data_IF_961304049152
#
_entry.id   IF_961304049152
#
_cell.length_a   1.000
_cell.length_b   1.000
_cell.length_c   1.000
_cell.angle_alpha   90.00
_cell.angle_beta   90.00
_cell.angle_gamma   90.00
#
_symmetry.space_group_name_H-M   'P 1'
#
loop_
_entity.id
_entity.type
_entity.pdbx_description
1 polymer ?
#
# COMPACT_ATOMS: atom_id res chain seq x y z
N UNK A 1 41.37 23.54 -12.21
CA UNK A 1 41.05 23.97 -13.55
C UNK A 1 40.74 22.76 -14.86
N UNK A 2 39.78 22.14 -14.76
CA UNK A 2 38.76 22.85 -15.32
C UNK A 2 37.25 22.34 -14.90
N UNK A 3 36.24 22.92 -14.69
CA UNK A 3 35.27 23.21 -14.16
C UNK A 3 34.11 23.65 -15.04
N UNK A 4 32.82 23.16 -15.17
CA UNK A 4 32.32 23.74 -16.10
C UNK A 4 32.17 23.01 -17.73
N UNK A 5 31.29 22.09 -18.05
CA UNK A 5 30.44 22.34 -19.37
C UNK A 5 29.15 21.41 -19.42
N UNK A 6 28.78 20.37 -18.69
CA UNK A 6 27.69 19.35 -19.01
C UNK A 6 26.62 20.20 -18.08
N UNK A 7 25.67 21.08 -17.91
CA UNK A 7 24.51 21.94 -17.27
C UNK A 7 24.03 22.69 -18.24
N UNK A 8 24.80 22.75 -19.95
CA UNK A 8 24.18 23.60 -20.79
C UNK A 8 23.79 23.32 -22.39
N UNK A 9 23.63 22.07 -22.22
CA UNK A 9 23.31 21.17 -23.33
C UNK A 9 21.46 20.54 -22.71
N UNK A 10 21.48 20.41 -21.54
CA UNK A 10 20.06 19.65 -21.52
C UNK A 10 18.85 20.82 -21.17
N UNK A 11 19.20 21.84 -20.70
CA UNK A 11 17.75 23.09 -20.74
C UNK A 11 17.78 23.47 -22.57
N UNK A 12 17.89 23.30 -23.17
CA UNK A 12 18.58 23.45 -24.92
C UNK A 12 16.89 22.58 -25.21
N UNK A 13 16.82 21.43 -24.94
CA UNK A 13 16.16 20.86 -25.38
C UNK A 13 14.57 20.63 -25.40
N UNK A 14 14.36 21.18 -23.59
CA UNK A 14 12.94 21.05 -23.42
C UNK A 14 12.85 22.47 -23.97
N UNK A 15 13.67 23.83 -24.06
CA UNK A 15 13.13 24.92 -24.30
C UNK A 15 12.64 25.24 -25.87
N UNK A 16 12.98 24.34 -26.59
CA UNK A 16 12.51 24.16 -28.19
C UNK A 16 11.32 23.36 -28.56
N UNK A 17 11.12 22.20 -27.69
CA UNK A 17 9.51 21.90 -27.79
C UNK A 17 9.01 22.39 -26.86
N UNK A 18 9.45 22.95 -26.10
CA UNK A 18 8.31 24.52 -25.55
C UNK A 18 7.91 25.34 -26.57
N UNK A 19 8.56 26.05 -27.20
CA UNK A 19 9.13 27.27 -28.00
C UNK A 19 7.71 26.75 -29.48
N UNK A 20 8.05 25.48 -29.90
CA UNK A 20 6.98 25.02 -30.56
C UNK A 20 6.07 24.82 -30.48
N UNK A 21 5.70 24.02 -29.37
CA UNK A 21 4.44 23.84 -29.25
C UNK A 21 3.37 25.01 -28.92
N UNK A 22 4.02 25.94 -28.25
CA UNK A 22 3.26 27.20 -27.35
C UNK A 22 2.96 28.08 -28.46
N UNK A 23 3.97 27.89 -29.89
CA UNK A 23 3.22 28.64 -30.44
C UNK A 23 2.78 28.17 -31.85
N UNK A 24 1.89 26.69 -31.87
CA UNK A 24 1.29 26.33 -32.35
C UNK A 24 -0.49 26.64 -32.03
N UNK A 25 -0.58 26.96 -30.59
CA UNK A 25 -1.48 26.96 -29.22
C UNK A 25 -1.93 28.59 -29.57
N UNK A 26 -0.95 29.60 -29.58
CA UNK A 26 -1.73 31.22 -29.92
C UNK A 26 -2.21 31.10 -27.98
N UNK A 27 -1.46 30.37 -27.21
CA UNK A 27 -1.85 30.71 -25.29
C UNK A 27 -0.87 31.82 -24.88
N UNK A 28 -1.68 32.62 -24.72
CA UNK A 28 -0.69 33.66 -23.78
C UNK A 28 -0.83 32.73 -21.83
N UNK A 29 0.03 32.29 -22.06
CA UNK A 29 0.19 31.36 -20.53
C UNK A 29 0.54 32.23 -19.63
N UNK A 30 0.86 32.33 -18.22
CA UNK A 30 0.50 33.16 -17.06
C UNK A 30 2.48 32.67 -16.79
N UNK A 31 2.74 33.56 -16.61
CA UNK A 31 4.47 33.59 -16.69
C UNK A 31 5.10 32.70 -15.67
N UNK A 32 4.12 32.36 -14.45
CA UNK A 32 5.02 31.55 -13.49
C UNK A 32 4.89 30.20 -14.00
N UNK A 33 3.46 29.57 -14.69
CA UNK A 33 3.08 28.92 -15.41
C UNK A 33 4.47 27.95 -16.30
N UNK A 34 5.03 29.36 -17.11
CA UNK A 34 5.89 29.09 -18.24
C UNK A 34 7.06 28.88 -17.38
N UNK A 35 7.57 29.29 -16.55
CA UNK A 35 8.63 29.22 -15.58
C UNK A 35 8.89 27.83 -15.12
N UNK A 36 7.71 27.56 -15.01
CA UNK A 36 7.53 26.20 -14.39
C UNK A 36 7.91 25.13 -15.19
N UNK A 37 7.26 24.84 -16.46
CA UNK A 37 7.45 24.19 -17.07
C UNK A 37 9.32 24.00 -18.11
N UNK A 38 9.73 25.03 -18.22
CA UNK A 38 10.64 25.22 -18.40
C UNK A 38 11.76 24.45 -17.42
N UNK A 39 11.85 24.56 -16.53
CA UNK A 39 12.40 24.03 -15.38
C UNK A 39 12.54 22.79 -15.09
N UNK A 40 11.36 21.74 -15.80
CA UNK A 40 11.26 20.47 -16.05
C UNK A 40 12.00 19.84 -17.27
N UNK A 41 12.97 18.47 -16.70
CA UNK A 41 13.63 17.75 -17.73
C UNK A 41 12.60 17.21 -19.07
N UNK A 42 13.49 17.21 -20.04
CA UNK A 42 12.77 16.65 -21.05
C UNK A 42 11.90 15.34 -20.97
N UNK A 43 12.42 14.46 -19.86
CA UNK A 43 11.70 13.16 -19.92
C UNK A 43 10.66 13.16 -19.22
N UNK A 44 10.96 14.09 -17.82
CA UNK A 44 9.29 14.58 -17.14
C UNK A 44 8.40 15.47 -17.58
N UNK A 45 8.66 16.21 -18.95
CA UNK A 45 7.91 16.90 -19.51
C UNK A 45 7.21 16.11 -20.59
N UNK A 46 7.74 15.32 -21.31
CA UNK A 46 6.86 13.78 -21.95
C UNK A 46 6.37 13.22 -21.38
N UNK A 47 6.69 12.71 -20.06
CA UNK A 47 5.81 11.58 -19.55
C UNK A 47 4.50 12.69 -18.97
N UNK A 48 4.39 13.54 -18.74
CA UNK A 48 3.22 14.83 -18.23
C UNK A 48 2.51 15.06 -19.69
N UNK A 49 3.45 15.37 -20.57
CA UNK A 49 2.48 15.67 -21.76
C UNK A 49 1.97 14.49 -22.36
N UNK A 50 2.05 13.11 -22.60
CA UNK A 50 1.04 12.18 -22.76
C UNK A 50 0.08 12.31 -22.12
N UNK A 51 -0.12 12.52 -20.86
CA UNK A 51 -1.50 12.43 -20.05
C UNK A 51 -2.18 13.85 -20.30
N UNK A 52 -1.56 14.91 -20.10
CA UNK A 52 -2.10 16.07 -20.29
C UNK A 52 -1.71 17.39 -20.93
N UNK A 53 -1.73 17.56 -21.75
CA UNK A 53 -1.35 19.38 -22.06
C UNK A 53 -1.17 20.40 -21.13
N UNK A 54 -0.07 20.25 -20.90
CA UNK A 54 0.39 21.43 -19.57
C UNK A 54 -0.06 22.75 -19.81
N UNK A 55 -0.30 23.22 -21.44
CA UNK A 55 -0.27 24.54 -21.86
C UNK A 55 -1.85 25.10 -21.52
N UNK A 56 -2.57 24.06 -21.67
CA UNK A 56 -4.04 24.16 -21.45
C UNK A 56 -4.47 25.16 -20.68
N UNK A 57 -5.55 25.96 -20.38
CA UNK A 57 -5.99 26.69 -19.95
C UNK A 57 -6.51 26.19 -18.52
N UNK A 58 -7.34 25.50 -18.92
CA UNK A 58 -8.04 24.07 -17.81
C UNK A 58 -7.04 23.29 -16.64
N UNK A 59 -5.72 23.61 -16.90
CA UNK A 59 -4.47 22.60 -16.67
C UNK A 59 -3.84 23.98 -15.55
N UNK A 60 -3.86 23.68 -14.55
CA UNK A 60 -2.69 24.29 -13.62
C UNK A 60 -1.53 23.65 -13.20
N UNK A 61 -0.48 24.30 -13.37
CA UNK A 61 0.74 23.97 -12.95
C UNK A 61 1.15 24.45 -11.65
N UNK A 62 1.65 24.07 -10.67
CA UNK A 62 1.67 24.49 -9.34
C UNK A 62 2.91 23.91 -8.64
N UNK A 63 3.65 24.67 -7.77
CA UNK A 63 4.59 23.84 -7.12
C UNK A 63 4.81 23.89 -5.36
N UNK A 64 3.33 23.36 -5.14
CA UNK A 64 2.69 23.45 -3.65
C UNK A 64 2.83 22.32 -2.78
N UNK A 65 3.19 22.51 -1.52
CA UNK A 65 3.38 21.41 -0.42
C UNK A 65 2.44 21.11 0.59
N UNK A 66 1.67 22.53 1.30
CA UNK A 66 0.89 22.60 1.68
C UNK A 66 -0.66 22.65 1.75
N UNK A 67 -1.80 22.35 1.99
CA UNK A 67 -3.10 22.47 1.77
C UNK A 67 -3.77 23.89 1.59
N UNK A 68 -2.74 24.76 2.25
CA UNK A 68 -3.47 26.20 2.52
C UNK A 68 -3.07 26.66 1.13
N UNK A 69 -1.96 26.15 0.48
CA UNK A 69 -1.89 27.18 -0.94
C UNK A 69 -2.62 26.80 -1.60
N UNK A 70 -3.62 25.77 -1.88
CA UNK A 70 -4.80 25.17 -2.53
C UNK A 70 -6.17 26.62 -2.36
N UNK A 71 -6.17 27.12 -3.05
CA UNK A 71 -7.77 27.90 -2.96
C UNK A 71 -8.55 27.32 -4.41
N UNK A 72 -9.78 27.30 -3.59
CA UNK A 72 -10.67 26.21 -4.31
C UNK A 72 -10.98 27.64 -5.69
N UNK A 73 -11.40 28.70 -5.08
CA UNK A 73 -11.51 29.78 -6.36
C UNK A 73 -10.79 29.66 -7.42
N UNK A 74 -9.36 29.63 -7.51
CA UNK A 74 -8.31 29.86 -8.31
C UNK A 74 -8.62 28.46 -9.39
N UNK A 75 -9.09 27.00 -8.50
CA UNK A 75 -9.64 26.19 -9.64
C UNK A 75 -10.61 25.93 -10.47
N UNK A 76 -12.18 26.60 -10.14
CA UNK A 76 -13.31 27.01 -10.68
C UNK A 76 -13.28 26.76 -12.46
N UNK A 77 -12.01 27.30 -12.85
CA UNK A 77 -12.02 27.28 -14.68
C UNK A 77 -11.09 25.87 -15.07
N UNK A 78 -10.68 25.20 -13.67
CA UNK A 78 -9.78 24.42 -14.44
C UNK A 78 -10.20 23.05 -14.51
N UNK A 79 -9.63 22.06 -15.25
CA UNK A 79 -9.96 20.28 -14.87
C UNK A 79 -8.99 19.29 -14.52
N UNK A 80 -8.18 20.11 -14.54
CA UNK A 80 -6.60 19.39 -13.75
C UNK A 80 -5.85 19.77 -13.14
N UNK A 81 -4.76 19.34 -12.72
CA UNK A 81 -3.65 19.84 -11.28
C UNK A 81 -2.62 19.07 -12.28
N UNK A 82 -1.29 19.69 -11.87
CA UNK A 82 -0.12 18.88 -11.97
C UNK A 82 0.70 19.58 -11.14
N UNK A 83 1.44 19.18 -10.16
CA UNK A 83 1.92 20.03 -9.10
C UNK A 83 3.53 19.02 -8.93
N UNK A 84 4.33 20.23 -9.23
CA UNK A 84 5.81 19.67 -9.53
C UNK A 84 6.56 19.12 -8.38
N UNK A 85 5.78 19.99 -6.95
CA UNK A 85 6.34 19.54 -5.92
C UNK A 85 6.37 18.19 -5.33
N UNK A 86 7.78 17.43 -4.45
CA UNK A 86 7.68 16.14 -4.15
C UNK A 86 6.37 16.44 -3.13
N UNK A 87 5.27 15.15 -2.87
CA UNK A 87 4.53 15.25 -1.92
C UNK A 87 4.95 14.47 -0.64
N UNK A 88 6.04 14.28 -0.82
CA UNK A 88 7.06 13.99 0.17
C UNK A 88 7.30 15.24 1.15
N UNK A 89 7.74 16.18 1.01
CA UNK A 89 7.86 17.60 1.72
C UNK A 89 6.36 17.99 2.32
N UNK A 90 5.10 17.57 1.96
CA UNK A 90 4.15 17.81 2.33
C UNK A 90 4.28 17.43 4.12
N UNK A 91 3.50 18.39 5.04
CA UNK A 91 3.55 17.77 6.52
C UNK A 91 2.51 16.90 6.35
N UNK A 92 1.56 17.41 6.30
CA UNK A 92 0.05 16.72 6.24
C UNK A 92 -0.49 15.80 5.02
N UNK A 93 0.33 15.15 4.28
CA UNK A 93 -0.13 14.30 3.09
C UNK A 93 -1.49 14.21 2.63
N UNK A 94 -2.33 13.69 3.49
CA UNK A 94 -3.83 13.12 3.37
C UNK A 94 -4.59 14.80 3.60
N UNK A 95 -4.38 15.46 4.47
CA UNK A 95 -4.96 16.86 4.05
C UNK A 95 -4.73 17.77 2.73
N UNK A 96 -3.58 17.61 2.16
CA UNK A 96 -2.88 18.11 1.10
C UNK A 96 -3.78 17.43 -0.25
N UNK A 97 -4.18 16.00 -0.11
CA UNK A 97 -4.50 15.37 -1.11
C UNK A 97 -6.55 15.39 -1.16
N UNK A 98 -7.18 15.25 0.08
CA UNK A 98 -7.92 15.79 0.29
C UNK A 98 -8.25 17.20 -0.29
N UNK A 99 -7.58 18.45 0.15
CA UNK A 99 -7.65 19.52 -0.39
C UNK A 99 -7.09 19.34 -2.05
N UNK A 100 -6.96 19.13 -2.85
CA UNK A 100 -6.68 18.58 -4.12
C UNK A 100 -7.84 18.12 -4.88
N UNK A 101 -8.28 17.05 -3.80
CA UNK A 101 -9.42 16.75 -4.25
C UNK A 101 -10.38 17.47 -4.45
N UNK A 102 -11.13 18.38 -3.22
CA UNK A 102 -11.76 19.59 -3.03
C UNK A 102 -11.68 20.75 -4.31
N UNK A 103 -10.01 20.68 -4.86
CA UNK A 103 -10.65 21.98 -5.73
C UNK A 103 -10.70 21.44 -7.04
N UNK A 104 -10.67 20.07 -7.44
CA UNK A 104 -10.89 19.31 -8.84
C UNK A 104 -12.46 19.09 -9.19
N UNK A 105 -12.80 19.32 -10.45
CA UNK A 105 -14.06 18.70 -10.74
C UNK A 105 -14.10 17.36 -10.58
N UNK A 106 -15.34 16.95 -10.72
CA UNK A 106 -15.19 15.35 -11.22
C UNK A 106 -14.71 15.00 -12.62
N UNK A 107 -13.85 13.74 -12.79
CA UNK A 107 -13.75 13.47 -13.59
C UNK A 107 -12.12 13.95 -14.02
N UNK A 108 -11.53 15.20 -12.84
CA UNK A 108 -10.63 15.52 -12.89
C UNK A 108 -9.49 15.19 -12.79
N UNK A 109 -8.51 15.45 -13.54
CA UNK A 109 -6.99 14.56 -13.77
C UNK A 109 -5.89 15.70 -12.75
N UNK A 110 -5.58 14.90 -11.73
CA UNK A 110 -4.33 15.08 -10.92
C UNK A 110 -2.76 14.58 -11.59
N UNK A 111 -2.11 14.98 -11.56
CA UNK A 111 -0.46 14.61 -11.74
C UNK A 111 0.44 14.98 -10.49
N UNK A 112 1.08 14.06 -9.80
CA UNK A 112 2.17 14.00 -8.91
C UNK A 112 3.27 13.69 -8.94
N UNK A 113 4.02 13.78 -8.01
CA UNK A 113 5.30 13.49 -8.13
C UNK A 113 6.13 13.17 -6.27
N UNK A 114 7.09 12.05 -6.18
CA UNK A 114 7.36 12.06 -4.93
C UNK A 114 8.61 11.20 -5.00
N UNK A 115 9.44 10.92 -4.35
CA UNK A 115 10.31 9.88 -4.32
C UNK A 115 10.05 8.63 -3.27
N UNK A 116 9.56 7.35 -3.39
CA UNK A 116 9.95 6.34 -2.88
C UNK A 116 10.77 5.89 -2.31
N UNK A 117 10.86 5.12 -0.92
CA UNK A 117 11.71 4.28 -0.24
C UNK A 117 12.71 3.57 -0.94
N UNK A 118 12.17 3.04 -2.26
CA UNK A 118 12.94 2.39 -3.12
C UNK A 118 13.93 3.57 -4.06
N UNK A 119 13.19 4.52 -4.34
CA UNK A 119 14.29 5.06 -4.90
C UNK A 119 15.56 6.25 -4.37
N UNK A 120 15.09 6.47 -2.28
CA UNK A 120 15.91 6.83 -2.18
C UNK A 120 16.67 6.02 -1.55
N UNK A 121 16.27 4.30 -1.42
CA UNK A 121 17.56 3.45 -1.43
C UNK A 121 18.20 3.49 -2.75
N UNK A 122 18.19 3.54 -3.86
CA UNK A 122 18.58 3.36 -4.82
C UNK A 122 20.07 4.23 -4.92
N UNK A 123 19.70 5.91 -4.68
CA UNK A 123 20.54 6.83 -4.61
C UNK A 123 21.36 7.03 -3.40
N UNK A 124 20.84 6.13 -1.87
CA UNK A 124 21.42 6.29 -0.84
C UNK A 124 22.75 4.92 -0.96
N UNK A 125 22.41 3.65 -1.70
CA UNK A 125 23.37 2.72 -1.81
C UNK A 125 24.40 3.00 -2.99
N UNK A 126 23.78 3.76 -4.13
CA UNK A 126 24.66 3.63 -5.18
C UNK A 126 24.85 2.22 -6.02
N UNK A 127 25.53 2.09 -7.04
CA UNK A 127 26.40 0.98 -7.01
C UNK A 127 27.09 0.08 -6.45
N UNK A 128 27.58 0.43 -5.09
CA UNK A 128 28.50 0.20 -4.28
C UNK A 128 28.09 0.32 -2.95
N UNK A 129 27.35 -1.19 -3.00
CA UNK A 129 27.10 -1.57 -1.87
C UNK A 129 28.14 -1.50 -0.35
N UNK A 130 28.77 -0.55 -0.23
CA UNK A 130 29.57 -0.20 1.33
C UNK A 130 28.81 -0.47 2.43
N UNK A 131 29.06 -1.01 3.43
CA UNK A 131 28.25 -1.55 5.10
C UNK A 131 28.36 0.01 5.56
N UNK A 132 29.11 0.97 5.40
CA UNK A 132 28.73 2.16 5.95
C UNK A 132 26.95 2.52 5.01
N UNK A 133 27.08 2.84 3.73
CA UNK A 133 25.81 2.88 3.41
C UNK A 133 24.82 2.15 3.71
N UNK A 134 24.79 0.69 4.01
CA UNK A 134 23.81 0.03 5.12
C UNK A 134 23.67 0.54 5.95
N UNK A 135 24.84 0.57 6.71
CA UNK A 135 24.81 0.98 8.52
C UNK A 135 23.48 2.93 8.46
N UNK A 136 24.14 3.83 7.65
CA UNK A 136 23.14 4.92 7.06
C UNK A 136 21.71 4.74 6.65
N UNK A 137 21.93 3.50 5.40
CA UNK A 137 20.25 3.59 4.97
C UNK A 137 19.34 3.07 6.27
N UNK A 138 19.86 2.26 6.89
CA UNK A 138 19.31 1.65 8.32
C UNK A 138 18.87 2.60 8.83
N UNK A 139 19.49 3.73 9.58
CA UNK A 139 19.48 4.79 10.62
C UNK A 139 18.29 5.26 9.70
N UNK A 140 18.63 5.66 8.39
CA UNK A 140 17.36 6.99 8.03
C UNK A 140 16.07 6.18 7.94
N UNK A 141 16.31 4.67 7.54
CA UNK A 141 14.74 4.23 7.51
C UNK A 141 14.26 4.05 8.47
N UNK A 142 14.45 3.97 9.76
CA UNK A 142 14.35 3.77 11.14
C UNK A 142 13.85 5.29 11.36
N UNK A 143 14.46 6.22 11.30
CA UNK A 143 13.93 7.53 12.00
C UNK A 143 13.01 8.19 10.79
N UNK A 144 13.36 7.90 9.35
CA UNK A 144 11.94 8.60 8.61
C UNK A 144 11.34 7.49 8.32
N UNK A 145 10.78 6.26 8.31
CA UNK A 145 9.80 5.34 8.09
C UNK A 145 9.25 4.98 9.45
N UNK A 146 9.91 4.38 10.46
CA UNK A 146 9.42 3.71 11.85
C UNK A 146 9.15 4.76 12.74
N UNK A 147 9.81 5.78 13.12
CA UNK A 147 9.97 6.53 14.01
C UNK A 147 8.20 7.07 13.97
N UNK A 148 8.04 7.84 12.74
CA UNK A 148 6.85 8.23 12.65
C UNK A 148 5.55 7.78 12.72
N UNK A 149 5.70 6.77 13.11
CA UNK A 149 4.42 5.46 12.93
C UNK A 149 4.62 4.48 14.68
N UNK A 150 5.66 5.07 15.63
CA UNK A 150 5.63 4.39 16.82
C UNK A 150 4.75 5.28 17.88
N UNK A 151 4.27 5.09 18.85
CA UNK A 151 3.44 5.73 19.71
C UNK A 151 4.84 6.54 20.67
N UNK A 152 4.47 7.59 21.21
CA UNK A 152 5.27 8.36 21.89
C UNK A 152 6.31 9.28 21.12
N UNK A 153 7.25 8.44 20.49
CA UNK A 153 8.48 8.47 19.34
C UNK A 153 7.71 9.76 18.53
N UNK A 154 6.64 9.10 18.30
CA UNK A 154 6.17 10.39 17.00
C UNK A 154 5.68 11.33 16.96
N UNK A 155 5.67 11.90 18.54
CA UNK A 155 5.73 13.74 18.68
C UNK A 155 6.94 14.40 18.65
N UNK A 156 7.91 13.41 18.72
CA UNK A 156 9.54 13.93 18.84
C UNK A 156 9.55 14.19 17.43
N UNK A 157 9.70 12.91 16.61
CA UNK A 157 9.89 13.10 15.26
C UNK A 157 9.11 14.36 14.39
N UNK A 158 8.02 14.62 15.06
CA UNK A 158 7.38 15.58 14.31
C UNK A 158 7.71 17.08 14.80
N UNK A 159 8.17 16.98 16.05
CA UNK A 159 8.77 18.27 16.70
C UNK A 159 9.89 18.61 15.76
N UNK A 160 11.05 17.57 15.63
CA UNK A 160 11.82 17.74 14.80
C UNK A 160 12.34 18.26 13.36
N UNK A 161 11.33 17.24 13.23
CA UNK A 161 11.22 17.29 11.20
C UNK A 161 10.15 18.11 10.71
N UNK A 162 9.34 18.53 11.73
CA UNK A 162 7.95 19.10 11.34
C UNK A 162 7.48 18.51 10.21
N UNK A 163 7.82 16.95 10.28
CA UNK A 163 6.77 15.99 9.22
C UNK A 163 7.23 16.03 8.08
N UNK A 164 8.38 16.87 7.78
CA UNK A 164 8.99 16.79 6.35
C UNK A 164 9.71 15.51 6.12
N UNK A 165 9.84 15.30 4.88
CA UNK A 165 10.57 13.99 4.67
C UNK A 165 10.42 12.45 4.40
N UNK A 166 9.10 12.38 5.00
CA UNK A 166 8.96 10.91 5.40
C UNK A 166 8.99 10.48 3.96
N UNK A 167 9.56 8.66 4.46
CA UNK A 167 9.63 7.43 3.38
C UNK A 167 8.60 7.06 3.11
N UNK A 168 8.16 6.89 2.02
CA UNK A 168 6.88 6.45 1.79
C UNK A 168 6.81 5.28 0.54
N UNK A 169 6.37 4.30 0.62
CA UNK A 169 6.89 3.26 -0.34
C UNK A 169 5.54 3.55 -1.51
N UNK A 170 5.70 3.19 -2.78
CA UNK A 170 4.63 3.03 -3.94
C UNK A 170 3.23 2.46 -3.32
N UNK A 171 2.76 1.64 -2.34
CA UNK A 171 1.76 1.54 -1.82
C UNK A 171 1.49 1.91 -1.27
N UNK A 172 2.32 2.72 -0.29
CA UNK A 172 1.63 3.81 0.52
C UNK A 172 1.40 5.20 -0.18
N UNK A 173 1.84 5.56 -1.00
CA UNK A 173 1.08 6.87 -1.39
C UNK A 173 0.27 6.56 -2.56
N UNK A 174 -0.13 5.69 -3.39
CA UNK A 174 -1.49 4.71 -4.09
C UNK A 174 -2.66 5.06 -3.87
N UNK A 175 -2.54 3.86 -2.46
CA UNK A 175 -3.53 3.54 -1.22
C UNK A 175 -3.88 4.55 -0.43
N UNK A 176 -3.27 6.20 -0.66
CA UNK A 176 -3.77 7.37 -0.19
C UNK A 176 -4.43 7.41 -1.04
N UNK A 177 -4.16 8.18 -2.24
CA UNK A 177 -4.46 8.13 -2.99
C UNK A 177 -5.74 7.84 -3.43
N UNK A 178 -5.94 6.53 -3.18
CA UNK A 178 -7.58 5.93 -3.43
C UNK A 178 -8.27 6.40 -2.49
N UNK A 179 -7.81 6.39 -1.23
CA UNK A 179 -8.66 6.72 -0.11
C UNK A 179 -9.29 8.25 0.10
N UNK A 180 -8.58 9.39 -1.17
CA UNK A 180 -8.29 10.50 -0.94
C UNK A 180 -9.94 10.73 -2.19
N UNK A 181 -9.91 9.41 -2.36
CA UNK A 181 -11.17 9.47 -3.80
C UNK A 181 -10.70 9.79 -5.32
N UNK A 182 -9.51 9.50 -5.48
CA UNK A 182 -9.20 9.07 -6.79
C UNK A 182 -9.09 7.24 -7.37
N UNK A 183 -9.07 7.61 -8.47
CA UNK A 183 -8.53 6.65 -9.39
C UNK A 183 -6.96 6.45 -9.87
N UNK A 184 -6.77 5.37 -10.12
CA UNK A 184 -5.42 5.50 -10.50
C UNK A 184 -5.33 4.97 -12.06
N UNK A 185 -4.75 6.06 -12.50
CA UNK A 185 -4.71 6.19 -13.93
C UNK A 185 -3.38 5.21 -14.28
N UNK A 186 -2.33 5.31 -13.84
CA UNK A 186 -1.06 5.34 -14.05
C UNK A 186 0.40 5.71 -13.46
N UNK A 187 1.42 5.01 -13.39
CA UNK A 187 2.24 5.49 -12.50
C UNK A 187 3.46 5.01 -13.06
N UNK A 188 4.85 5.59 -13.15
CA UNK A 188 5.95 5.49 -13.53
C UNK A 188 7.05 5.97 -12.81
N UNK A 189 8.32 5.33 -12.95
CA UNK A 189 9.61 6.27 -12.40
C UNK A 189 10.35 7.15 -13.96
N UNK A 190 10.06 8.18 -14.04
CA UNK A 190 11.05 9.21 -14.54
C UNK A 190 12.06 10.04 -13.80
N UNK A 191 13.24 10.14 -13.75
CA UNK A 191 14.49 10.96 -13.73
C UNK A 191 14.36 10.42 -12.15
N UNK A 192 14.53 8.90 -11.87
CA UNK A 192 14.45 8.71 -10.18
C UNK A 192 13.31 9.18 -9.44
N UNK A 193 11.96 9.81 -9.88
CA UNK A 193 11.06 10.66 -9.09
C UNK A 193 9.87 9.62 -9.71
N UNK A 194 8.86 9.01 -8.58
CA UNK A 194 8.04 8.75 -8.67
C UNK A 194 6.94 9.81 -9.25
N UNK A 195 6.18 9.58 -10.36
CA UNK A 195 5.24 10.06 -10.82
C UNK A 195 3.95 9.09 -10.99
N UNK A 196 2.73 9.83 -10.79
CA UNK A 196 1.40 9.31 -11.00
C UNK A 196 0.09 10.11 -11.31
N UNK A 197 -0.41 9.70 -11.90
CA UNK A 197 -1.58 9.73 -12.58
C UNK A 197 -3.00 9.75 -12.22
N UNK A 198 -3.31 10.12 -11.66
CA UNK A 198 -5.07 9.61 -11.16
C UNK A 198 -5.52 10.68 -11.50
N UNK A 199 -6.87 10.48 -11.38
CA UNK A 199 -8.73 11.17 -11.63
C UNK A 199 -9.32 11.20 -10.49
N UNK A 200 -9.60 12.18 -10.54
CA UNK A 200 -11.23 12.15 -9.21
C UNK A 200 -12.41 11.39 -9.43
N UNK A 201 -12.92 10.62 -8.88
CA UNK A 201 -13.64 9.61 -9.21
C UNK A 201 -15.21 9.83 -7.90
N UNK A 202 -14.33 9.97 -6.72
CA UNK A 202 -15.44 10.37 -5.14
C UNK A 202 -14.72 10.96 -4.48
N UNK A 203 -15.58 11.96 -3.66
CA UNK A 203 -15.29 12.50 -2.23
C UNK A 203 -14.16 11.35 -1.57
N UNK A 204 -13.37 11.97 -0.79
CA UNK A 204 -12.59 11.17 0.58
C UNK A 204 -13.28 10.41 1.18
N UNK A 205 -12.82 8.97 1.22
CA UNK A 205 -13.39 7.82 1.73
C UNK A 205 -13.07 7.92 3.61
N UNK A 206 -13.65 8.33 4.79
CA UNK A 206 -13.59 8.94 5.63
C UNK A 206 -14.23 7.68 6.81
N UNK A 207 -14.58 6.43 6.21
CA UNK A 207 -14.78 5.10 6.81
C UNK A 207 -13.88 4.31 7.61
N UNK A 208 -12.98 4.26 6.52
CA UNK A 208 -11.20 3.35 6.94
C UNK A 208 -10.46 4.19 7.33
N UNK A 209 -10.15 4.11 8.70
CA UNK A 209 -8.84 4.70 9.72
C UNK A 209 -7.72 3.49 9.22
N UNK A 210 -7.05 3.89 8.71
CA UNK A 210 -5.84 3.11 8.29
C UNK A 210 -4.51 3.26 9.21
N UNK A 211 -4.65 1.95 9.48
CA UNK A 211 -3.68 1.75 10.70
C UNK A 211 -2.54 1.15 10.41
N UNK A 212 -1.57 2.05 11.05
CA UNK A 212 -0.08 1.92 11.00
C UNK A 212 1.00 0.95 11.99
N UNK A 213 0.39 0.41 12.85
CA UNK A 213 0.68 -0.38 13.32
C UNK A 213 1.09 -1.48 13.55
N UNK A 214 2.01 -2.10 13.77
CA UNK A 214 2.65 -3.57 13.41
C UNK A 214 1.69 -4.53 13.67
N UNK A 215 0.62 -4.65 14.84
CA UNK A 215 0.09 -5.52 14.72
C UNK A 215 -1.45 -5.05 14.31
N UNK A 216 -2.05 -6.11 13.82
CA UNK A 216 -3.41 -5.60 12.82
C UNK A 216 -4.38 -6.73 13.38
N UNK A 217 -5.59 -6.47 14.52
CA UNK A 217 -6.27 -7.13 14.62
C UNK A 217 -7.60 -7.12 13.75
N UNK A 218 -7.69 -8.30 13.43
CA UNK A 218 -8.81 -8.87 12.37
C UNK A 218 -10.24 -9.28 12.92
N UNK A 219 -11.55 -8.69 12.58
CA UNK A 219 -12.82 -8.95 13.57
C UNK A 219 -13.22 -10.87 12.70
N UNK A 220 -13.16 -11.28 13.77
CA UNK A 220 -13.56 -13.21 12.90
C UNK A 220 -14.93 -13.56 14.07
N UNK A 221 -15.58 -14.67 13.32
CA UNK A 221 -16.31 -15.70 13.90
C UNK A 221 -15.82 -16.42 14.49
N UNK A 222 -16.13 -16.25 16.13
CA UNK A 222 -15.54 -17.49 16.93
C UNK A 222 -16.27 -18.66 17.71
N UNK A 223 -16.65 -19.16 18.50
CA UNK A 223 -17.61 -19.81 19.22
C UNK A 223 -18.75 -19.21 19.82
N UNK A 224 -19.53 -19.86 19.40
CA UNK A 224 -21.33 -20.08 19.37
C UNK A 224 -21.28 -18.62 18.62
N UNK A 225 -20.77 -18.18 17.37
CA UNK A 225 -21.17 -17.12 16.63
C UNK A 225 -20.07 -15.60 17.23
N UNK A 226 -19.89 -15.46 18.50
CA UNK A 226 -19.39 -14.47 18.58
C UNK A 226 -17.91 -13.89 18.17
N UNK A 227 -18.00 -12.72 17.67
CA UNK A 227 -17.14 -11.72 16.92
C UNK A 227 -15.93 -11.79 18.38
N UNK A 228 -14.61 -12.15 17.49
CA UNK A 228 -13.56 -12.18 18.24
C UNK A 228 -12.30 -11.59 17.23
N UNK A 229 -11.49 -10.34 17.99
CA UNK A 229 -10.31 -10.12 17.61
C UNK A 229 -9.26 -11.02 17.24
N UNK A 230 -8.71 -11.55 15.98
CA UNK A 230 -7.99 -12.45 15.62
C UNK A 230 -6.44 -11.41 15.24
N UNK A 231 -5.17 -11.42 16.21
CA UNK A 231 -4.33 -10.88 15.67
C UNK A 231 -3.01 -11.21 14.75
N UNK A 232 -2.57 -10.62 13.77
CA UNK A 232 -1.46 -10.28 12.93
C UNK A 232 -0.50 -9.70 13.22
N UNK A 233 0.76 -10.07 12.08
CA UNK A 233 1.40 -8.92 12.19
C UNK A 233 1.18 -8.36 10.55
N UNK A 234 1.66 -6.93 10.52
CA UNK A 234 1.29 -5.92 9.42
C UNK A 234 2.57 -6.64 8.46
N UNK A 235 1.98 -7.38 7.34
CA UNK A 235 2.79 -7.56 6.47
C UNK A 235 2.86 -6.83 5.09
N UNK A 236 1.80 -5.89 5.08
CA UNK A 236 1.41 -5.50 4.04
C UNK A 236 1.82 -3.41 4.32
N UNK A 237 2.24 -2.81 3.56
CA UNK A 237 2.02 -1.31 3.31
C UNK A 237 1.01 -0.83 4.09
N UNK A 238 0.83 0.41 4.77
CA UNK A 238 -0.31 0.94 5.32
C UNK A 238 -1.12 1.39 4.06
N UNK A 239 -2.54 1.38 4.22
CA UNK A 239 -3.46 1.82 2.94
C UNK A 239 -3.37 0.53 1.72
N UNK A 240 -2.81 -0.32 1.77
CA UNK A 240 -2.96 -1.67 1.10
C UNK A 240 -4.18 -2.12 0.86
N UNK A 241 -5.48 -1.89 1.55
CA UNK A 241 -6.62 -2.17 1.26
C UNK A 241 -7.35 -1.48 0.30
N UNK A 242 -6.94 -0.50 -0.21
CA UNK A 242 -7.77 -0.23 -0.86
C UNK A 242 -7.13 -0.01 -2.19
N UNK A 243 -6.05 -0.86 -2.48
CA UNK A 243 -5.05 -1.13 -3.43
C UNK A 243 -5.71 -2.62 -4.10
N UNK A 244 -6.85 -3.58 -2.92
CA UNK A 244 -6.82 -4.76 -3.61
C UNK A 244 -7.59 -4.88 -5.22
N UNK A 245 -8.15 -4.03 -5.90
CA UNK A 245 -8.76 -4.14 -6.90
C UNK A 245 -7.91 -3.44 -8.39
N UNK A 246 -7.31 -2.51 -7.76
CA UNK A 246 -6.33 -2.11 -8.46
C UNK A 246 -4.96 -3.39 -8.83
N UNK A 247 -4.40 -3.77 -7.79
CA UNK A 247 -3.75 -4.77 -7.93
C UNK A 247 -3.43 -5.99 -8.47
N UNK A 248 -4.92 -6.58 -8.69
CA UNK A 248 -5.75 -7.86 -9.07
C UNK A 248 -5.97 -7.30 -10.87
N UNK A 249 -6.64 -6.17 -11.18
CA UNK A 249 -6.57 -5.23 -12.05
C UNK A 249 -5.40 -5.28 -13.56
N UNK A 250 -4.14 -5.23 -12.11
CA UNK A 250 -3.11 -4.79 -13.16
C UNK A 250 -2.06 -6.21 -13.25
N UNK A 251 -1.90 -7.06 -12.22
CA UNK A 251 -1.60 -8.46 -11.85
C UNK A 251 -1.83 -9.66 -12.40
N UNK A 252 -3.57 -9.61 -12.29
CA UNK A 252 -4.06 -10.81 -12.60
C UNK A 252 -3.44 -11.83 -11.46
N UNK A 253 -4.09 -12.85 -10.96
CA UNK A 253 -4.03 -14.06 -10.19
C UNK A 253 -2.81 -15.17 -10.65
N UNK A 254 -1.89 -15.51 -9.39
CA UNK A 254 -1.34 -16.46 -9.96
C UNK A 254 -2.07 -17.86 -9.72
N UNK A 255 -1.54 -18.92 -9.44
CA UNK A 255 -1.50 -20.18 -9.44
C UNK A 255 -2.37 -20.63 -8.05
N UNK A 256 -1.97 -19.72 -7.64
CA UNK A 256 -2.50 -19.67 -5.73
C UNK A 256 -3.95 -18.93 -5.39
N UNK A 257 -4.78 -18.36 -6.52
CA UNK A 257 -5.38 -17.57 -6.35
C UNK A 257 -5.23 -15.98 -5.50
N UNK A 258 -4.18 -15.83 -5.94
CA UNK A 258 -3.74 -14.31 -5.04
C UNK A 258 -2.98 -13.57 -6.06
N UNK A 259 -2.93 -12.27 -6.03
CA UNK A 259 -2.28 -11.40 -6.96
C UNK A 259 -0.91 -11.78 -7.38
N UNK A 260 -1.06 -11.66 -8.55
CA UNK A 260 0.52 -12.10 -9.19
C UNK A 260 1.19 -10.49 -8.51
N UNK A 261 2.78 -10.95 -8.34
CA UNK A 261 3.80 -9.65 -8.13
C UNK A 261 2.70 -8.37 -7.53
N UNK A 262 2.46 -8.38 -5.93
CA UNK A 262 1.86 -7.94 -5.15
C UNK A 262 3.13 -6.89 -4.63
N UNK A 263 2.62 -5.64 -5.21
CA UNK A 263 3.77 -4.47 -4.70
C UNK A 263 3.73 -3.89 -3.19
N UNK A 264 1.99 -4.37 -2.27
CA UNK A 264 1.97 -4.36 -1.27
C UNK A 264 2.22 -4.74 -0.52
N UNK A 265 3.17 -5.75 -0.60
CA UNK A 265 3.51 -6.34 0.46
C UNK A 265 5.04 -6.30 0.37
N UNK A 266 5.48 -6.11 2.05
CA UNK A 266 6.63 -5.28 2.19
C UNK A 266 7.88 -6.79 2.02
N UNK A 267 8.83 -5.94 1.96
CA UNK A 267 9.93 -6.99 1.47
C UNK A 267 9.93 -8.15 2.99
N UNK A 268 10.14 -7.71 4.36
CA UNK A 268 10.11 -8.48 5.24
C UNK A 268 8.46 -9.24 5.64
N UNK A 269 7.67 -8.32 4.96
CA UNK A 269 6.35 -9.37 5.05
C UNK A 269 6.40 -10.59 4.24
N UNK A 270 7.25 -10.53 3.15
CA UNK A 270 7.49 -11.81 1.95
C UNK A 270 8.18 -12.74 3.45
N UNK A 271 9.40 -12.47 4.11
CA UNK A 271 9.83 -13.31 4.80
C UNK A 271 9.17 -13.77 5.51
N UNK A 272 8.24 -12.93 6.75
CA UNK A 272 7.30 -13.27 7.64
C UNK A 272 6.25 -14.24 7.46
N UNK A 273 5.78 -14.06 6.24
CA UNK A 273 4.74 -14.95 5.80
C UNK A 273 5.27 -15.84 5.54
N UNK A 274 6.32 -16.87 4.47
CA UNK A 274 6.94 -17.63 4.30
C UNK A 274 6.92 -18.71 5.81
N UNK A 275 7.93 -17.63 6.89
CA UNK A 275 7.92 -18.46 8.06
C UNK A 275 6.35 -18.46 8.96
N UNK A 276 5.76 -18.11 8.32
CA UNK A 276 4.51 -18.12 9.44
C UNK A 276 4.68 -17.17 10.70
N UNK A 277 5.48 -16.36 10.68
CA UNK A 277 5.63 -14.96 11.39
C UNK A 277 4.69 -14.49 11.76
N UNK A 278 3.88 -14.09 10.67
CA UNK A 278 2.76 -13.16 10.99
C UNK A 278 1.47 -13.60 11.64
N UNK A 279 1.43 -14.94 11.78
CA UNK A 279 0.40 -15.79 12.57
C UNK A 279 0.78 -15.26 13.85
N UNK A 280 2.24 -15.58 14.61
CA UNK A 280 2.33 -15.28 15.89
C UNK A 280 1.87 -14.54 17.23
N UNK A 281 1.00 -13.74 16.61
CA UNK A 281 0.28 -12.50 17.31
C UNK A 281 -0.93 -13.40 17.89
N UNK A 282 -1.26 -14.64 17.15
CA UNK A 282 -2.72 -15.40 17.33
C UNK A 282 -2.35 -16.07 18.84
N UNK A 283 -1.20 -16.43 18.83
CA UNK A 283 -0.54 -17.08 20.84
C UNK A 283 -1.22 -15.86 21.63
N UNK A 284 -1.47 -14.64 21.43
CA UNK A 284 -2.52 -14.07 22.22
C UNK A 284 -3.78 -14.41 22.86
N UNK A 285 -4.59 -14.68 21.21
CA UNK A 285 -5.74 -15.52 21.16
C UNK A 285 -5.66 -16.78 22.20
N UNK A 286 -4.84 -17.72 21.92
CA UNK A 286 -4.81 -18.65 22.62
C UNK A 286 -4.77 -18.41 24.03
N UNK A 287 -3.92 -17.71 24.57
CA UNK A 287 -3.67 -17.45 25.80
C UNK A 287 -5.33 -16.86 26.53
N UNK A 288 -5.85 -15.77 25.79
CA UNK A 288 -6.97 -15.59 25.97
C UNK A 288 -8.28 -16.66 25.82
N UNK A 289 -8.13 -17.74 25.66
CA UNK A 289 -9.18 -18.63 25.39
C UNK A 289 -10.20 -18.60 24.27
N UNK A 290 -10.34 -17.65 22.77
CA UNK A 290 -10.36 -17.51 21.83
C UNK A 290 -10.46 -18.50 20.87
N UNK A 291 -9.21 -18.77 20.53
CA UNK A 291 -8.39 -19.73 19.79
C UNK A 291 -7.93 -20.58 20.72
N UNK A 292 -7.98 -21.75 19.65
CA UNK A 292 -7.26 -23.31 20.12
C UNK A 292 -5.70 -23.08 18.92
N UNK A 293 -4.73 -24.12 19.28
CA UNK A 293 -4.05 -24.42 18.91
C UNK A 293 -4.06 -24.78 17.31
N UNK A 294 -5.18 -25.88 17.56
CA UNK A 294 -5.72 -26.73 16.33
C UNK A 294 -7.29 -26.52 16.09
N UNK A 295 -7.73 -25.89 15.45
CA UNK A 295 -9.24 -25.89 14.80
C UNK A 295 -9.72 -25.30 13.68
N UNK A 296 -10.79 -25.18 13.07
CA UNK A 296 -11.13 -24.81 11.88
C UNK A 296 -10.53 -22.86 11.76
N UNK A 297 -10.49 -22.60 10.72
CA UNK A 297 -9.69 -21.27 10.37
C UNK A 297 -10.66 -20.41 10.68
N UNK A 298 -10.15 -19.18 11.43
CA UNK A 298 -11.18 -18.38 11.91
C UNK A 298 -11.63 -17.48 10.37
N UNK A 299 -12.60 -17.12 10.17
CA UNK A 299 -13.26 -16.63 9.12
C UNK A 299 -13.70 -14.92 9.47
N UNK A 300 -13.88 -14.11 8.54
CA UNK A 300 -14.85 -12.71 8.60
C UNK A 300 -16.12 -13.18 8.37
N UNK A 301 -17.17 -12.31 9.13
CA UNK A 301 -18.65 -12.80 8.68
C UNK A 301 -19.04 -12.79 7.21
N UNK A 302 -18.25 -12.38 6.54
CA UNK A 302 -18.74 -12.24 4.80
C UNK A 302 -18.58 -13.63 4.62
N UNK A 303 -17.23 -14.28 4.46
CA UNK A 303 -16.88 -15.65 4.31
C UNK A 303 -17.33 -16.89 4.89
N UNK A 304 -17.99 -16.03 6.33
CA UNK A 304 -18.78 -17.10 7.16
C UNK A 304 -19.81 -17.45 6.15
N UNK A 305 -20.84 -16.91 5.94
CA UNK A 305 -21.85 -16.24 5.23
C UNK A 305 -21.98 -17.18 3.91
N UNK A 306 -21.03 -17.15 3.59
CA UNK A 306 -20.44 -17.84 2.03
C UNK A 306 -20.67 -19.53 2.11
N UNK A 307 -20.17 -20.10 2.85
CA UNK A 307 -20.53 -21.54 3.48
C UNK A 307 -21.74 -22.14 3.79
N UNK A 308 -22.11 -23.72 3.44
CA UNK A 308 -23.02 -23.98 3.54
C UNK A 308 -23.81 -23.81 4.59
N UNK A 309 -24.80 -23.87 5.05
CA UNK A 309 -25.42 -23.66 6.39
C UNK A 309 -25.21 -24.94 7.27
N UNK A 310 -25.01 -25.87 7.20
CA UNK A 310 -24.40 -27.41 8.05
C UNK A 310 -23.40 -26.76 8.22
N UNK A 311 -22.09 -26.74 7.76
CA UNK A 311 -20.97 -26.16 8.17
C UNK A 311 -20.79 -25.06 9.31
N UNK A 312 -21.52 -23.64 9.02
CA UNK A 312 -22.16 -22.98 9.54
C UNK A 312 -22.40 -23.41 11.07
N UNK A 313 -23.24 -24.24 11.08
CA UNK A 313 -23.82 -24.72 12.52
C UNK A 313 -22.74 -25.75 13.36
N UNK A 314 -22.02 -26.38 12.47
CA UNK A 314 -20.94 -27.17 13.70
C UNK A 314 -19.94 -26.35 13.30
N UNK A 315 -19.06 -25.60 13.01
CA UNK A 315 -17.76 -24.22 13.38
C UNK A 315 -18.44 -23.51 14.55
N UNK A 316 -19.47 -23.41 14.42
CA UNK A 316 -19.89 -22.24 16.04
C UNK A 316 -19.41 -23.12 17.19
N UNK A 317 -20.02 -24.37 17.24
CA UNK A 317 -20.11 -25.33 18.23
C UNK A 317 -18.18 -25.32 19.11
N UNK A 318 -17.41 -24.97 17.94
CA UNK A 318 -15.74 -25.29 18.57
C UNK A 318 -14.89 -23.35 18.10
N UNK A 319 -13.94 -23.72 19.05
CA UNK A 319 -13.41 -22.46 18.89
C UNK A 319 -12.58 -22.68 17.76
N UNK A 320 -12.07 -21.83 16.98
CA UNK A 320 -11.29 -21.61 15.85
C UNK A 320 -10.12 -21.93 16.31
N UNK A 321 -8.97 -22.28 15.35
CA UNK A 321 -7.87 -22.57 15.42
C UNK A 321 -6.62 -22.29 14.74
N UNK A 322 -5.36 -22.03 15.30
CA UNK A 322 -4.31 -21.37 14.85
C UNK A 322 -4.14 -22.14 13.48
N UNK A 323 -4.15 -23.40 13.63
CA UNK A 323 -3.13 -24.60 12.79
C UNK A 323 -4.46 -25.44 12.37
N UNK A 324 -5.23 -24.91 10.88
CA UNK A 324 -6.24 -25.24 10.54
C UNK A 324 -6.45 -26.73 9.82
N UNK A 325 -7.21 -27.68 9.89
CA UNK A 325 -7.17 -29.07 9.42
C UNK A 325 -6.74 -29.49 8.02
N UNK A 326 -7.07 -28.45 7.26
CA UNK A 326 -6.17 -28.56 5.46
C UNK A 326 -5.21 -28.69 5.77
N UNK A 327 -4.11 -28.32 6.44
CA UNK A 327 -2.87 -28.67 6.56
C UNK A 327 -2.27 -30.07 7.22
N UNK A 328 -3.16 -30.43 8.32
CA UNK A 328 -3.49 -31.68 8.95
C UNK A 328 -2.97 -32.70 7.98
N UNK A 329 -4.48 -32.57 6.73
CA UNK A 329 -5.20 -33.62 5.94
C UNK A 329 -4.39 -33.52 4.48
N UNK A 330 -4.02 -32.07 4.32
CA UNK A 330 -3.03 -32.03 3.41
C UNK A 330 -3.87 -31.66 2.10
N UNK A 331 -5.22 -30.88 2.26
CA UNK A 331 -6.30 -30.71 1.05
C UNK A 331 -6.47 -29.44 1.23
N UNK A 332 -5.59 -28.99 0.06
CA UNK A 332 -5.12 -26.73 0.45
C UNK A 332 -6.27 -26.56 -0.78
N UNK A 333 -7.09 -26.99 -1.82
CA UNK A 333 -8.13 -26.75 -2.56
C UNK A 333 -9.39 -26.03 -1.67
N UNK A 334 -10.06 -25.47 -2.63
CA UNK A 334 -11.08 -24.66 -1.88
C UNK A 334 -12.65 -25.57 -0.90
N UNK A 335 -12.28 -26.67 -1.72
CA UNK A 335 -13.34 -28.15 -1.86
C UNK A 335 -13.22 -28.59 -0.65
N UNK A 336 -11.69 -29.26 -0.64
CA UNK A 336 -11.20 -30.15 0.43
C UNK A 336 -10.80 -29.08 1.25
N UNK A 337 -10.85 -28.08 1.47
CA UNK A 337 -10.97 -27.52 3.13
C UNK A 337 -11.68 -27.72 3.96
N UNK A 338 -13.19 -27.56 3.02
CA UNK A 338 -14.20 -27.59 3.52
C UNK A 338 -14.67 -28.74 4.12
N UNK A 339 -13.83 -30.12 3.30
CA UNK A 339 -14.13 -31.77 3.23
C UNK A 339 -13.29 -31.95 4.91
N UNK A 340 -12.22 -31.07 4.71
CA UNK A 340 -11.08 -31.25 6.05
C UNK A 340 -11.74 -30.72 7.36
N UNK A 341 -12.53 -29.17 7.05
CA UNK A 341 -13.30 -28.95 8.49
C UNK A 341 -14.11 -30.36 8.69
N UNK A 342 -15.05 -30.52 8.07
CA UNK A 342 -16.05 -31.34 8.01
C UNK A 342 -15.47 -32.88 9.12
N UNK A 343 -14.05 -33.38 8.30
CA UNK A 343 -13.72 -34.89 9.16
C UNK A 343 -13.35 -34.08 10.54
N UNK A 344 -12.36 -32.84 10.90
CA UNK A 344 -11.93 -32.73 11.97
C UNK A 344 -13.53 -32.56 12.90
N UNK A 345 -14.26 -31.92 12.24
CA UNK A 345 -15.38 -31.37 13.47
C UNK A 345 -15.75 -32.49 14.07
N UNK A 346 -16.13 -34.12 12.88
CA UNK A 346 -16.87 -34.98 13.50
C UNK A 346 -15.83 -35.94 14.15
N UNK A 347 -14.40 -35.84 14.48
CA UNK A 347 -13.56 -36.65 14.52
C UNK A 347 -13.81 -35.70 16.23
N UNK A 348 -13.37 -34.72 16.47
CA UNK A 348 -13.63 -33.87 17.68
C UNK A 348 -14.54 -33.91 18.32
N UNK A 349 -15.77 -34.32 17.77
CA UNK A 349 -17.06 -34.28 18.64
C UNK A 349 -16.82 -36.01 19.62
N UNK A 350 -16.95 -37.09 18.71
CA UNK A 350 -16.08 -38.32 19.18
C UNK A 350 -14.98 -38.58 20.20
N UNK A 351 -14.18 -37.63 19.99
CA UNK A 351 -12.58 -37.92 20.58
C UNK A 351 -12.35 -36.26 20.66
N UNK A 352 -11.99 -35.85 22.04
CA UNK A 352 -11.87 -34.37 21.97
C UNK A 352 -9.87 -33.79 21.64
N UNK A 353 -9.92 -34.05 22.37
CA UNK A 353 -8.30 -33.76 23.57
C UNK A 353 -7.74 -34.48 22.34
N UNK A 354 -7.50 -35.64 22.01
CA UNK A 354 -6.85 -36.80 21.38
C UNK A 354 -7.13 -36.28 19.46
N UNK A 355 -7.86 -36.04 19.25
CA UNK A 355 -7.99 -35.55 18.05
C UNK A 355 -7.42 -33.83 17.87
N UNK A 356 -7.29 -33.14 18.67
CA UNK A 356 -6.38 -32.18 18.63
C UNK A 356 -4.93 -32.18 18.59
N UNK A 357 -4.43 -33.04 19.36
CA UNK A 357 -3.25 -33.89 19.34
C UNK A 357 -2.57 -34.26 18.31
N UNK A 358 -3.73 -34.87 17.68
CA UNK A 358 -3.21 -35.83 16.69
C UNK A 358 -3.07 -34.77 15.08
N UNK A 359 -4.26 -34.66 14.88
CA UNK A 359 -3.76 -32.88 14.19
C UNK A 359 -3.02 -31.99 14.15
N UNK A 360 -2.80 -31.65 15.33
CA UNK A 360 -1.78 -31.47 15.85
C UNK A 360 0.00 -31.48 15.21
N UNK A 361 0.51 -32.68 15.31
CA UNK A 361 1.64 -33.66 14.92
C UNK A 361 1.64 -33.92 13.20
N UNK A 362 0.38 -34.13 12.90
CA UNK A 362 0.19 -34.11 11.28
C UNK A 362 0.95 -33.09 10.58
N UNK A 363 0.40 -31.99 10.91
CA UNK A 363 0.45 -30.52 10.82
C UNK A 363 1.80 -30.50 10.98
N UNK A 364 2.35 -30.10 11.98
CA UNK A 364 3.95 -30.65 12.26
C UNK A 364 4.72 -31.17 11.06
N UNK A 365 4.35 -32.09 11.18
CA UNK A 365 5.09 -33.04 9.79
C UNK A 365 4.82 -32.88 8.45
N UNK A 366 3.49 -32.54 8.04
CA UNK A 366 3.54 -31.99 6.66
C UNK A 366 4.35 -30.67 6.73
N UNK A 367 4.12 -29.75 7.46
CA UNK A 367 4.95 -27.85 7.73
C UNK A 367 6.72 -28.10 7.02
N UNK A 368 6.92 -29.38 8.17
CA UNK A 368 8.86 -29.33 8.57
C UNK A 368 8.64 -30.75 7.29
N UNK A 369 8.54 -31.30 6.54
CA UNK A 369 8.55 -32.12 5.05
C UNK A 369 8.45 -31.38 4.18
N UNK A 370 8.15 -29.95 3.96
CA UNK A 370 7.86 -28.95 2.99
C UNK A 370 6.33 -29.33 2.02
N UNK A 371 5.36 -30.84 1.91
CA UNK A 371 4.28 -30.83 1.39
C UNK A 371 3.42 -29.45 1.63
N UNK A 372 3.67 -28.38 2.55
CA UNK A 372 2.91 -27.44 2.54
C UNK A 372 3.79 -26.56 2.87
N UNK A 373 3.60 -25.74 2.12
CA UNK A 373 4.21 -24.05 2.02
C UNK A 373 2.95 -23.24 2.39
N UNK A 374 3.68 -22.54 3.07
CA UNK A 374 3.04 -20.76 3.43
C UNK A 374 3.14 -20.18 2.52
N UNK A 375 1.91 -19.84 2.05
CA UNK A 375 1.73 -18.87 0.36
C UNK A 375 2.00 -17.59 1.28
#
# INVERSE_FOLDING_TARGET
MNSLSTNASVSLGSNVIYEEVGAHLNISLDPDKKQLLKNLDISEYEYISRHLIPERASTKVKQVNNASELNISEFSKSTSLINLSLINKSRYINQFLIQVNKCLPDAGIFIGCLETVEQKYQNTLGKKRSIFNLLYWLYCFIVHRVFPKMLYIQKLYFFLTQGKFRWISQAEILGRLVSCGFEIIEFSVVNNKFYFVVMKVSEPDSSKKPSFMPFFPMNRVGKNGKMIKVYKLRTMHPYSEYLQSFVVKLNGYNEYGKPADDFRLAIWGKFYRKYWLDELPQFINVFKGELGLVGVRPLSMTRFKELPEDVQKMRIKFKPGCIPPYVSLNMPDENGNIEAERIYMKERLENGFTTDIKYFFLALFNILSGKIKSS
#
